data_IF_092286429080
#
_entry.id   IF_092286429080
#
_cell.length_a   1.000
_cell.length_b   1.000
_cell.length_c   1.000
_cell.angle_alpha   90.00
_cell.angle_beta   90.00
_cell.angle_gamma   90.00
#
_symmetry.space_group_name_H-M   'P 1'
#
loop_
_entity.id
_entity.type
_entity.pdbx_description
1 polymer ?
#
# COMPACT_ATOMS: atom_id res chain seq x y z
N UNK A 1 -16.30 -17.29 -1.18
CA UNK A 1 -14.74 -17.20 -1.67
C UNK A 1 -14.76 -16.73 -3.54
N UNK A 2 -15.01 -15.48 -3.64
CA UNK A 2 -14.93 -15.23 -5.21
C UNK A 2 -13.23 -16.37 -6.28
N UNK A 3 -13.59 -16.54 -6.97
CA UNK A 3 -12.54 -17.65 -7.85
C UNK A 3 -12.46 -16.34 -9.13
N UNK A 4 -10.92 -15.85 -8.63
CA UNK A 4 -11.16 -14.71 -9.11
C UNK A 4 -11.03 -14.73 -11.08
N UNK A 5 -10.60 -16.35 -11.50
CA UNK A 5 -10.36 -16.96 -13.01
C UNK A 5 -11.65 -17.13 -13.73
N UNK A 6 -13.13 -16.94 -12.64
CA UNK A 6 -14.15 -17.21 -13.24
C UNK A 6 -14.53 -15.58 -13.33
N UNK A 7 -14.43 -14.78 -12.29
CA UNK A 7 -14.53 -13.52 -12.49
C UNK A 7 -14.02 -13.09 -13.93
N UNK A 8 -13.15 -12.83 -13.75
CA UNK A 8 -12.35 -12.60 -15.01
C UNK A 8 -12.68 -13.26 -16.33
N UNK A 9 -12.74 -13.98 -16.33
CA UNK A 9 -13.47 -14.69 -18.00
C UNK A 9 -14.95 -14.01 -17.55
N UNK A 10 -15.98 -14.21 -16.81
CA UNK A 10 -17.13 -13.22 -16.80
C UNK A 10 -17.22 -11.86 -17.26
N UNK A 11 -15.98 -10.92 -17.00
CA UNK A 11 -16.16 -10.09 -17.23
C UNK A 11 -14.41 -9.50 -18.46
N UNK A 12 -14.32 -10.38 -19.00
CA UNK A 12 -13.47 -10.67 -20.08
C UNK A 12 -13.69 -9.68 -21.24
N UNK A 13 -14.95 -9.70 -21.50
CA UNK A 13 -15.57 -8.72 -23.04
C UNK A 13 -15.16 -6.81 -22.58
N UNK A 14 -15.55 -6.62 -21.44
CA UNK A 14 -15.45 -5.20 -20.25
C UNK A 14 -13.93 -4.74 -20.40
N UNK A 15 -13.07 -5.86 -19.77
CA UNK A 15 -11.80 -6.01 -19.64
C UNK A 15 -10.37 -5.48 -20.64
N UNK A 16 -11.45 -6.63 -21.94
CA UNK A 16 -10.39 -6.53 -23.27
C UNK A 16 -11.14 -5.19 -23.85
N UNK A 17 -11.29 -4.76 -23.81
CA UNK A 17 -12.38 -4.01 -25.42
C UNK A 17 -11.41 -2.66 -25.82
N UNK A 18 -11.47 -2.83 -26.76
CA UNK A 18 -10.79 -2.12 -27.60
C UNK A 18 -10.26 -0.73 -27.14
N UNK A 19 -11.45 0.16 -26.93
CA UNK A 19 -11.63 1.81 -27.06
C UNK A 19 -11.20 1.77 -25.35
N UNK A 20 -10.88 1.26 -24.39
CA UNK A 20 -9.69 2.06 -23.60
C UNK A 20 -8.45 1.43 -23.32
N UNK A 21 -7.81 1.92 -22.69
CA UNK A 21 -6.66 1.28 -22.60
C UNK A 21 -6.32 0.46 -21.30
N UNK A 22 -5.28 -0.59 -22.32
CA UNK A 22 -5.05 -2.07 -22.14
C UNK A 22 -4.65 -2.25 -20.40
N UNK A 23 -5.11 -2.81 -19.74
CA UNK A 23 -4.92 -3.31 -18.20
C UNK A 23 -3.39 -4.55 -19.00
N UNK A 24 -2.18 -3.59 -18.63
CA UNK A 24 -1.09 -4.65 -18.53
C UNK A 24 -1.01 -6.06 -17.66
N UNK A 25 -1.47 -5.50 -16.31
CA UNK A 25 -1.35 -6.32 -15.35
C UNK A 25 -1.66 -7.22 -14.93
N UNK A 26 -1.92 -8.58 -14.74
CA UNK A 26 -2.93 -9.66 -14.52
C UNK A 26 -3.46 -9.19 -12.99
N UNK A 27 -2.80 -9.19 -12.17
CA UNK A 27 -3.18 -8.75 -10.68
C UNK A 27 -4.06 -7.52 -10.84
N UNK A 28 -3.83 -6.71 -11.39
CA UNK A 28 -5.01 -5.29 -11.64
C UNK A 28 -6.19 -5.73 -12.32
N UNK A 29 -6.11 -6.38 -13.42
CA UNK A 29 -7.52 -7.55 -13.79
C UNK A 29 -8.25 -7.72 -13.01
N UNK A 30 -7.17 -8.92 -12.42
CA UNK A 30 -8.24 -9.51 -11.08
C UNK A 30 -8.81 -8.77 -10.20
N UNK A 31 -8.58 -7.55 -9.64
CA UNK A 31 -8.68 -6.87 -8.56
C UNK A 31 -10.14 -5.65 -9.50
N UNK A 32 -9.88 -5.39 -10.47
CA UNK A 32 -10.72 -4.75 -11.52
C UNK A 32 -12.27 -5.51 -11.53
N UNK A 33 -11.97 -6.71 -12.08
CA UNK A 33 -13.13 -7.91 -12.26
C UNK A 33 -13.88 -8.15 -10.78
N UNK A 34 -13.27 -8.02 -9.64
CA UNK A 34 -13.98 -8.19 -8.60
C UNK A 34 -14.63 -6.99 -8.16
N UNK A 35 -14.42 -5.70 -8.45
CA UNK A 35 -14.52 -4.62 -8.39
C UNK A 35 -15.93 -4.76 -9.33
N UNK A 36 -15.63 -4.59 -10.16
CA UNK A 36 -16.89 -4.69 -11.19
C UNK A 36 -18.31 -5.45 -10.41
N UNK A 37 -17.50 -7.05 -10.28
CA UNK A 37 -18.58 -7.63 -9.25
C UNK A 37 -19.42 -7.26 -7.88
N UNK A 38 -18.68 -6.96 -7.54
CA UNK A 38 -18.94 -6.24 -6.41
C UNK A 38 -20.08 -4.54 -6.80
N UNK A 39 -19.92 -4.39 -7.63
CA UNK A 39 -20.72 -3.32 -8.09
C UNK A 39 -21.75 -3.42 -8.96
N UNK A 40 -21.88 -4.59 -9.47
CA UNK A 40 -23.11 -5.47 -10.31
C UNK A 40 -23.75 -5.75 -9.22
N UNK A 41 -23.51 -6.26 -7.82
CA UNK A 41 -24.49 -6.65 -6.67
C UNK A 41 -24.53 -5.68 -5.77
N UNK A 42 -23.83 -4.34 -5.71
CA UNK A 42 -24.49 -3.48 -5.03
C UNK A 42 -25.94 -2.50 -5.63
N UNK A 43 -25.64 -2.63 -7.15
CA UNK A 43 -26.72 -2.05 -7.85
C UNK A 43 -27.87 -2.72 -7.82
N UNK A 44 -27.67 -4.26 -7.85
CA UNK A 44 -28.93 -5.39 -7.60
C UNK A 44 -29.55 -5.00 -6.74
N UNK A 45 -28.51 -5.12 -5.24
CA UNK A 45 -29.14 -5.12 -3.66
C UNK A 45 -30.17 -3.59 -3.89
N UNK A 46 -29.82 -2.48 -4.14
CA UNK A 46 -30.36 -1.21 -4.47
C UNK A 46 -31.79 -1.31 -5.60
N UNK A 47 -32.11 -1.99 -6.52
CA UNK A 47 -32.93 -2.32 -7.05
C UNK A 47 -33.75 -2.99 -6.37
N UNK A 48 -33.89 -3.88 -5.77
CA UNK A 48 -34.41 -4.92 -5.00
C UNK A 48 -35.34 -4.08 -3.76
N UNK A 49 -34.28 -2.84 -3.02
CA UNK A 49 -34.98 -2.49 -1.94
C UNK A 49 -36.02 -1.31 -2.71
N UNK A 50 -35.94 -0.97 -4.18
CA UNK A 50 -36.69 -0.08 -4.60
C UNK A 50 -38.27 -0.88 -5.35
N UNK A 51 -38.03 -2.31 -5.91
CA UNK A 51 -39.11 -2.97 -5.72
C UNK A 51 -40.12 -3.14 -4.90
N UNK A 52 -39.24 -3.49 -3.71
CA UNK A 52 -39.97 -4.11 -2.88
C UNK A 52 -41.33 -2.46 -1.82
N UNK A 53 -41.45 -1.29 -2.34
CA UNK A 53 -41.88 -0.43 -2.11
C UNK A 53 -43.46 -0.80 -2.89
N UNK A 54 -44.45 -0.91 -1.54
CA UNK A 54 -45.37 -1.70 -2.43
C UNK A 54 -46.34 -0.57 -3.18
N UNK A 55 -46.24 -1.14 -4.24
CA UNK A 55 -47.08 -1.17 -5.55
C UNK A 55 -48.59 -1.21 -5.55
N UNK A 56 -49.74 0.07 -4.81
CA UNK A 56 -51.09 -0.38 -4.73
C UNK A 56 -50.87 0.46 -6.49
N UNK A 57 -50.38 -0.01 -7.35
CA UNK A 57 -51.14 -0.18 -8.54
C UNK A 57 -51.74 -1.07 -9.40
N UNK A 58 -52.99 -1.04 -9.08
CA UNK A 58 -53.95 -1.75 -10.48
C UNK A 58 -53.19 -2.65 -11.36
N UNK A 59 -54.45 -3.64 -11.83
CA UNK A 59 -53.39 -4.72 -12.64
C UNK A 59 -53.37 -3.73 -14.08
N UNK A 60 -52.32 -3.18 -14.69
CA UNK A 60 -52.20 -2.83 -15.61
C UNK A 60 -51.71 -4.13 -16.62
N UNK A 61 -52.33 -4.67 -17.73
CA UNK A 61 -52.03 -5.76 -18.69
C UNK A 61 -51.07 -5.18 -19.47
N UNK A 62 -49.61 -4.86 -18.93
CA UNK A 62 -48.57 -4.81 -20.01
C UNK A 62 -48.11 -6.48 -20.22
N UNK A 63 -48.40 -6.68 -21.67
CA UNK A 63 -46.95 -7.45 -22.58
C UNK A 63 -45.87 -7.38 -21.88
N UNK A 64 -45.41 -8.00 -21.22
CA UNK A 64 -44.15 -7.64 -20.97
C UNK A 64 -43.30 -8.26 -22.28
N UNK A 65 -42.57 -6.88 -22.94
CA UNK A 65 -41.60 -7.35 -24.12
C UNK A 65 -40.22 -6.98 -23.12
N UNK A 66 -39.77 -8.16 -23.24
CA UNK A 66 -38.74 -8.60 -22.37
C UNK A 66 -36.87 -7.50 -22.47
N UNK A 67 -37.33 -6.60 -22.14
CA UNK A 67 -36.54 -5.15 -21.73
C UNK A 67 -36.19 -5.61 -20.31
N UNK A 68 -36.30 -6.02 -19.45
CA UNK A 68 -36.18 -5.99 -18.23
C UNK A 68 -34.77 -6.41 -17.64
N UNK A 69 -33.79 -7.15 -18.62
CA UNK A 69 -32.45 -7.38 -18.27
C UNK A 69 -31.31 -6.65 -18.62
N UNK A 70 -31.38 -5.37 -19.46
CA UNK A 70 -30.59 -4.43 -19.82
C UNK A 70 -30.54 -3.21 -18.82
N UNK A 71 -31.45 -2.27 -18.38
CA UNK A 71 -31.64 -1.78 -17.79
C UNK A 71 -30.58 -1.02 -16.35
N UNK A 72 -29.95 -2.08 -16.28
CA UNK A 72 -28.99 -2.29 -14.59
C UNK A 72 -27.60 -1.75 -15.26
N UNK A 73 -27.32 -2.04 -16.03
CA UNK A 73 -25.38 -1.13 -16.61
C UNK A 73 -26.03 -0.15 -16.85
N UNK A 74 -24.85 0.66 -16.43
CA UNK A 74 -24.50 2.19 -16.42
C UNK A 74 -23.38 2.28 -17.48
N UNK A 75 -23.59 1.93 -18.81
CA UNK A 75 -21.75 1.73 -19.48
C UNK A 75 -21.05 3.04 -19.26
N UNK A 76 -21.56 4.08 -18.69
CA UNK A 76 -20.51 5.41 -18.52
C UNK A 76 -19.75 4.86 -17.13
N UNK A 77 -20.48 4.71 -15.83
CA UNK A 77 -19.29 4.21 -14.66
C UNK A 77 -19.29 2.65 -14.80
N UNK A 78 -19.41 1.88 -15.80
CA UNK A 78 -18.12 1.04 -16.06
C UNK A 78 -16.84 1.18 -16.98
N UNK A 79 -17.20 2.17 -17.65
CA UNK A 79 -15.72 2.77 -18.56
C UNK A 79 -15.07 3.49 -17.33
N UNK A 80 -15.55 4.44 -16.73
CA UNK A 80 -15.15 5.17 -15.75
C UNK A 80 -14.16 4.12 -15.01
N UNK A 81 -14.90 2.96 -14.40
CA UNK A 81 -14.49 2.60 -13.28
C UNK A 81 -13.12 1.55 -13.69
N UNK A 82 -13.13 1.24 -15.26
CA UNK A 82 -11.85 0.16 -15.66
C UNK A 82 -10.70 1.23 -16.33
N UNK A 83 -11.69 2.47 -16.83
CA UNK A 83 -10.05 3.79 -17.07
C UNK A 83 -9.35 4.56 -15.69
N UNK A 84 -10.08 4.37 -14.60
CA UNK A 84 -9.77 5.08 -13.19
C UNK A 84 -9.13 3.91 -11.92
N UNK A 85 -9.86 3.13 -11.56
CA UNK A 85 -8.99 2.26 -10.75
C UNK A 85 -7.65 1.61 -10.70
N UNK A 86 -7.64 0.83 -11.90
CA UNK A 86 -5.81 0.76 -12.27
C UNK A 86 -4.73 1.64 -11.90
N UNK A 87 -5.36 2.82 -11.98
CA UNK A 87 -4.04 4.01 -12.19
C UNK A 87 -4.08 4.80 -10.57
N UNK A 88 -4.61 4.05 -9.72
CA UNK A 88 -4.13 4.33 -8.09
C UNK A 88 -2.73 4.18 -7.82
N UNK A 89 -2.23 4.86 -7.25
CA UNK A 89 -0.86 4.64 -6.52
C UNK A 89 -1.38 3.76 -5.93
N UNK A 90 -2.02 3.14 -4.72
CA UNK A 90 -2.36 2.23 -4.42
C UNK A 90 -0.98 1.30 -4.28
N UNK A 91 -1.66 0.58 -5.70
CA UNK A 91 -1.24 -0.48 -6.46
C UNK A 91 0.29 -0.55 -6.45
N UNK A 92 0.76 0.38 -6.62
CA UNK A 92 2.13 0.66 -7.19
C UNK A 92 3.45 0.40 -5.27
N UNK A 93 2.50 1.29 -4.42
CA UNK A 93 3.18 1.85 -2.58
C UNK A 93 2.90 0.85 -2.07
N UNK A 94 0.97 0.48 -2.14
CA UNK A 94 0.71 -0.45 -0.73
C UNK A 94 0.28 -1.75 -1.26
N UNK A 95 -0.22 -2.65 -0.82
CA UNK A 95 -0.97 -4.17 -0.79
C UNK A 95 -2.65 -3.87 -1.24
N UNK A 96 -2.91 -3.99 -2.33
CA UNK A 96 -4.57 -3.68 -2.64
C UNK A 96 -5.26 -5.60 -2.44
N UNK A 97 -6.44 -5.64 -1.87
CA UNK A 97 -6.99 -6.44 -1.47
C UNK A 97 -8.28 -6.10 -1.35
N UNK A 98 -9.05 -6.82 -2.33
CA UNK A 98 -10.62 -6.00 -2.76
C UNK A 98 -11.25 -6.89 -1.85
N UNK A 99 -12.39 -6.75 -1.05
CA UNK A 99 -13.47 -7.18 0.01
C UNK A 99 -14.44 -7.54 -0.66
N UNK A 100 -15.14 -8.64 0.11
CA UNK A 100 -16.24 -9.19 -0.41
C UNK A 100 -17.48 -8.39 0.46
N UNK A 101 -17.37 -7.84 1.27
CA UNK A 101 -18.24 -7.40 1.84
C UNK A 101 -17.73 -5.84 3.13
N UNK A 102 -18.88 -5.37 3.89
CA UNK A 102 -18.45 -3.79 3.96
C UNK A 102 -17.69 -4.41 5.34
N UNK A 103 -16.92 -5.66 6.08
CA UNK A 103 -16.08 -5.47 7.02
C UNK A 103 -14.93 -6.99 6.57
N UNK A 104 -13.62 -6.71 6.78
CA UNK A 104 -12.87 -8.02 6.68
C UNK A 104 -11.64 -8.15 7.68
N UNK A 105 -11.63 -9.53 7.28
CA UNK A 105 -10.06 -9.82 8.32
C UNK A 105 -9.19 -10.14 7.87
N UNK A 106 -7.95 -9.62 8.47
CA UNK A 106 -6.74 -10.15 7.37
C UNK A 106 -6.23 -10.76 8.89
N UNK A 107 -5.80 -12.22 8.45
CA UNK A 107 -5.48 -13.12 9.37
C UNK A 107 -3.71 -12.92 8.94
N UNK A 108 -2.39 -12.70 10.50
CA UNK A 108 -1.39 -13.04 10.29
C UNK A 108 -1.10 -14.15 11.11
N UNK A 109 0.16 -15.10 10.69
CA UNK A 109 0.75 -16.35 11.34
C UNK A 109 1.57 -15.85 12.06
N UNK A 110 2.07 -16.38 13.29
CA UNK A 110 3.83 -15.91 13.64
C UNK A 110 4.19 -17.42 14.36
N UNK A 111 5.15 -17.49 14.35
CA UNK A 111 5.92 -19.13 14.74
C UNK A 111 6.74 -18.09 16.04
N UNK A 112 6.30 -19.23 16.97
CA UNK A 112 7.11 -18.59 18.46
C UNK A 112 7.95 -19.63 18.84
N UNK A 113 8.91 -19.30 20.05
CA UNK A 113 9.67 -20.28 20.65
C UNK A 113 8.88 -20.60 21.90
N UNK A 114 8.85 -22.10 22.35
CA UNK A 114 7.97 -22.54 23.65
C UNK A 114 6.80 -22.25 23.65
N UNK A 115 6.20 -21.41 23.51
CA UNK A 115 4.65 -21.04 23.63
C UNK A 115 4.25 -19.98 22.78
N UNK A 116 2.56 -19.75 22.59
CA UNK A 116 2.13 -18.48 22.08
C UNK A 116 2.64 -17.32 22.42
N UNK A 117 2.99 -17.34 23.60
CA UNK A 117 3.27 -15.72 23.95
C UNK A 117 4.84 -16.02 24.26
N UNK A 118 5.76 -16.80 23.82
CA UNK A 118 7.24 -16.85 23.47
C UNK A 118 8.12 -15.90 22.23
N UNK A 119 9.27 -15.76 22.43
CA UNK A 119 9.84 -14.99 21.39
C UNK A 119 9.24 -15.45 20.27
N UNK A 120 9.63 -13.99 19.44
CA UNK A 120 8.59 -14.48 17.83
C UNK A 120 10.24 -15.48 17.03
N UNK A 121 9.69 -16.37 16.13
CA UNK A 121 11.07 -17.28 15.81
C UNK A 121 10.52 -17.14 14.31
N UNK A 122 12.12 -17.08 13.61
CA UNK A 122 12.01 -16.66 11.61
C UNK A 122 12.27 -14.86 11.43
N UNK A 123 11.83 -14.58 12.92
CA UNK A 123 12.00 -12.89 12.50
C UNK A 123 13.19 -12.13 12.16
N UNK A 124 13.75 -12.53 13.84
CA UNK A 124 15.59 -12.59 14.28
C UNK A 124 16.07 -13.63 14.22
N UNK A 125 17.74 -13.69 13.66
CA UNK A 125 18.69 -14.95 14.18
C UNK A 125 18.03 -16.04 14.53
N UNK A 126 17.75 -16.68 13.94
CA UNK A 126 17.32 -18.42 14.88
C UNK A 126 18.63 -18.13 15.91
N UNK A 127 17.96 -18.75 16.98
CA UNK A 127 18.75 -19.30 18.20
C UNK A 127 19.06 -20.80 17.69
N UNK A 128 20.99 -20.54 17.96
CA UNK A 128 21.37 -21.60 17.35
C UNK A 128 21.36 -22.88 18.53
N UNK A 129 21.47 -22.55 19.71
CA UNK A 129 21.32 -22.72 20.44
C UNK A 129 20.18 -23.81 21.09
N UNK A 130 18.65 -23.26 20.92
CA UNK A 130 17.30 -23.87 20.94
C UNK A 130 16.99 -25.26 21.08
N UNK A 131 17.51 -26.07 19.61
CA UNK A 131 17.05 -27.27 19.27
C UNK A 131 18.38 -28.07 19.99
N UNK A 132 19.18 -27.71 21.17
CA UNK A 132 20.09 -28.53 21.08
C UNK A 132 20.57 -28.45 22.74
N UNK A 133 19.36 -28.01 23.37
CA UNK A 133 19.07 -27.79 24.50
C UNK A 133 17.66 -28.55 25.18
N UNK A 134 17.96 -29.25 26.38
CA UNK A 134 16.38 -30.12 26.61
C UNK A 134 16.00 -29.06 28.18
N UNK A 135 14.91 -29.68 28.74
CA UNK A 135 14.41 -29.58 29.79
C UNK A 135 13.00 -28.14 29.76
N UNK A 136 13.23 -28.06 28.53
CA UNK A 136 12.04 -26.97 28.12
C UNK A 136 12.38 -25.45 28.77
N UNK A 137 13.46 -25.26 29.21
CA UNK A 137 13.79 -23.52 29.43
C UNK A 137 14.84 -23.08 28.40
N UNK A 138 14.26 -22.31 27.36
CA UNK A 138 14.86 -21.36 26.43
C UNK A 138 16.12 -21.15 26.86
N UNK A 139 17.20 -21.08 25.99
CA UNK A 139 18.49 -20.45 26.45
C UNK A 139 18.52 -18.92 26.30
N UNK A 140 19.52 -18.20 27.25
CA UNK A 140 19.49 -17.03 27.20
C UNK A 140 19.97 -16.48 25.96
N UNK A 141 18.85 -15.87 24.73
CA UNK A 141 19.01 -15.57 23.85
C UNK A 141 20.72 -14.43 23.81
N UNK A 142 21.68 -15.21 22.94
CA UNK A 142 22.88 -14.03 22.89
C UNK A 142 22.14 -12.80 22.27
N UNK A 143 22.47 -11.66 22.72
CA UNK A 143 22.02 -10.34 22.47
C UNK A 143 23.32 -9.74 21.61
N UNK A 144 23.98 -10.31 21.27
CA UNK A 144 25.20 -9.77 20.53
C UNK A 144 25.18 -10.26 18.92
N UNK A 145 24.92 -9.63 18.03
CA UNK A 145 24.58 -10.26 16.50
C UNK A 145 25.58 -9.51 15.36
N UNK A 146 26.11 -8.45 16.15
CA UNK A 146 27.63 -8.34 15.26
C UNK A 146 28.75 -8.60 15.31
N UNK A 147 29.65 -9.72 14.30
CA UNK A 147 30.21 -10.06 14.39
C UNK A 147 31.65 -9.26 14.34
N UNK A 148 31.51 -8.00 14.08
CA UNK A 148 32.34 -6.55 14.31
C UNK A 148 33.09 -6.39 15.61
N UNK A 149 31.99 -6.74 16.54
CA UNK A 149 31.90 -6.39 18.33
C UNK A 149 32.79 -7.53 19.04
N UNK A 150 32.99 -8.96 18.11
CA UNK A 150 33.97 -10.03 18.63
C UNK A 150 34.81 -9.47 19.13
N UNK A 151 36.10 -8.83 19.06
CA UNK A 151 37.24 -8.33 19.35
C UNK A 151 37.33 -6.71 19.29
N UNK A 152 35.78 -6.22 20.64
CA UNK A 152 35.83 -4.97 21.07
C UNK A 152 37.10 -5.02 22.06
N UNK A 153 37.97 -4.47 22.39
CA UNK A 153 38.90 -4.16 23.70
C UNK A 153 38.94 -3.26 24.38
N UNK A 154 37.52 -2.50 23.62
CA UNK A 154 37.26 -0.59 24.36
C UNK A 154 36.12 -1.04 25.70
N UNK A 155 36.20 -2.16 26.15
CA UNK A 155 35.61 -2.59 27.88
C UNK A 155 33.71 -2.92 27.61
N UNK A 156 33.72 -3.09 26.49
CA UNK A 156 32.42 -3.54 26.90
C UNK A 156 32.01 -5.10 26.43
N UNK A 157 32.65 -5.82 27.11
CA UNK A 157 32.80 -6.89 27.57
C UNK A 157 32.81 -8.23 26.41
N UNK A 158 32.92 -8.03 25.69
CA UNK A 158 32.68 -9.30 24.59
C UNK A 158 33.76 -9.66 24.15
N UNK A 159 33.86 -10.71 25.08
CA UNK A 159 34.87 -11.90 25.13
C UNK A 159 34.00 -12.59 23.94
N UNK A 160 34.76 -13.67 23.03
CA UNK A 160 34.08 -14.71 22.66
C UNK A 160 33.00 -15.31 23.04
N UNK A 161 32.56 -15.27 24.08
CA UNK A 161 31.50 -16.05 24.75
C UNK A 161 30.08 -15.23 24.75
N UNK A 162 30.16 -14.24 23.79
CA UNK A 162 29.04 -13.70 23.88
C UNK A 162 28.30 -13.78 22.40
N UNK A 163 29.22 -14.03 21.34
CA UNK A 163 28.73 -14.39 20.27
C UNK A 163 29.13 -16.14 20.33
N UNK A 164 27.86 -16.74 20.46
CA UNK A 164 27.95 -17.99 21.12
C UNK A 164 27.60 -18.87 19.54
N UNK A 165 28.96 -19.59 19.34
CA UNK A 165 28.70 -21.05 18.37
C UNK A 165 28.17 -21.68 18.85
N UNK A 166 26.94 -22.24 18.43
CA UNK A 166 25.87 -23.02 18.40
C UNK A 166 26.46 -24.36 19.10
N UNK A 167 27.23 -24.13 20.27
CA UNK A 167 27.77 -25.52 21.45
C UNK A 167 26.94 -26.07 21.74
N UNK A 168 25.55 -26.11 22.14
CA UNK A 168 25.08 -26.73 22.32
C UNK A 168 24.04 -28.40 21.42
N UNK A 169 24.65 -28.96 21.73
CA UNK A 169 24.06 -30.44 20.84
C UNK A 169 24.02 -31.39 21.88
N UNK A 170 23.62 -32.11 22.03
CA UNK A 170 23.17 -33.42 22.65
C UNK A 170 24.33 -34.40 22.55
N UNK A 171 24.79 -35.13 23.58
CA UNK A 171 25.55 -36.16 22.97
C UNK A 171 24.71 -37.36 22.85
N UNK A 172 25.42 -38.79 22.72
CA UNK A 172 24.48 -39.88 22.31
C UNK A 172 23.42 -40.18 23.53
N UNK A 173 24.29 -39.76 24.69
CA UNK A 173 23.64 -40.63 25.65
C UNK A 173 22.22 -39.33 26.37
N UNK A 174 22.15 -38.18 25.80
CA UNK A 174 21.17 -37.46 26.28
C UNK A 174 20.26 -37.79 25.13
N UNK A 175 20.70 -38.35 23.80
CA UNK A 175 19.46 -38.55 22.83
C UNK A 175 18.80 -39.94 23.32
N UNK A 176 18.91 -40.44 23.87
CA UNK A 176 18.97 -41.78 24.39
C UNK A 176 17.63 -41.62 25.82
N UNK A 177 18.06 -40.72 26.46
CA UNK A 177 17.29 -40.32 27.38
C UNK A 177 15.93 -39.46 26.77
N UNK A 178 16.02 -38.73 25.82
CA UNK A 178 15.39 -37.73 25.58
C UNK A 178 13.59 -37.99 25.59
N UNK A 179 12.81 -37.84 26.10
CA UNK A 179 11.57 -38.17 25.88
C UNK A 179 10.86 -39.04 26.87
N UNK A 180 11.79 -39.34 28.33
CA UNK A 180 11.73 -40.31 29.27
C UNK A 180 10.55 -40.10 29.71
N UNK A 181 9.68 -38.93 30.13
CA UNK A 181 8.69 -38.31 30.77
C UNK A 181 9.42 -36.90 32.03
N UNK A 182 10.42 -37.44 31.70
CA UNK A 182 11.16 -36.52 32.69
C UNK A 182 11.23 -34.51 32.11
N UNK A 183 10.60 -33.83 33.33
CA UNK A 183 10.90 -32.41 33.19
C UNK A 183 12.15 -31.61 32.29
N UNK A 184 12.94 -32.10 32.67
CA UNK A 184 14.59 -32.06 32.55
C UNK A 184 14.75 -33.12 31.26
N UNK A 185 14.27 -33.54 30.44
CA UNK A 185 14.17 -34.65 29.29
C UNK A 185 13.37 -34.22 28.27
N UNK A 186 12.31 -33.12 28.10
CA UNK A 186 11.88 -32.80 27.21
C UNK A 186 12.57 -32.51 26.12
N UNK A 187 11.68 -32.10 25.14
CA UNK A 187 11.75 -31.60 23.84
C UNK A 187 11.63 -30.21 23.89
N UNK A 188 12.35 -29.52 23.06
CA UNK A 188 11.77 -27.87 22.95
C UNK A 188 10.58 -28.06 22.24
N UNK A 189 10.09 -27.03 22.30
CA UNK A 189 8.30 -27.16 21.84
C UNK A 189 8.40 -25.43 20.80
N UNK A 190 7.69 -25.81 19.98
CA UNK A 190 7.52 -24.50 19.09
C UNK A 190 5.85 -24.72 18.90
N UNK A 191 5.46 -23.22 19.01
CA UNK A 191 3.93 -22.69 18.77
C UNK A 191 4.01 -21.91 17.62
N UNK A 192 2.43 -21.30 17.49
CA UNK A 192 2.27 -20.77 16.81
C UNK A 192 0.99 -19.42 17.61
N UNK A 193 1.35 -18.23 16.66
CA UNK A 193 -0.15 -17.18 17.06
C UNK A 193 -0.11 -17.06 16.00
N UNK A 194 -1.91 -16.59 16.01
CA UNK A 194 -2.40 -16.31 14.77
C UNK A 194 -3.20 -14.96 15.63
N UNK A 195 -2.67 -13.77 14.45
CA UNK A 195 -3.01 -12.20 14.97
C UNK A 195 -4.22 -11.84 13.82
N UNK A 196 -4.99 -11.08 13.96
CA UNK A 196 -6.09 -10.85 13.07
C UNK A 196 -6.20 -9.34 13.46
N UNK A 197 -6.50 -8.89 12.24
CA UNK A 197 -6.96 -7.49 11.93
C UNK A 197 -8.20 -7.05 11.15
N UNK A 198 -9.29 -6.67 11.62
CA UNK A 198 -10.44 -5.97 11.11
C UNK A 198 -10.34 -5.07 10.44
N UNK A 199 -11.11 -4.95 9.20
CA UNK A 199 -10.77 -4.04 8.05
C UNK A 199 -12.37 -3.46 7.92
N UNK A 200 -12.51 -2.39 8.24
CA UNK A 200 -13.79 -1.79 8.05
C UNK A 200 -13.81 -0.71 6.46
N UNK A 201 -15.06 -0.85 5.95
CA UNK A 201 -15.26 -0.18 4.78
C UNK A 201 -15.50 1.13 5.14
N UNK A 202 -15.20 2.19 5.34
CA UNK A 202 -15.37 3.96 5.24
C UNK A 202 -15.87 4.27 3.68
N UNK A 203 -16.72 5.55 3.58
CA UNK A 203 -17.55 5.87 2.22
C UNK A 203 -16.65 7.16 2.19
N UNK A 204 -16.67 7.71 0.99
CA UNK A 204 -16.42 8.93 0.29
C UNK A 204 -17.68 9.51 -0.52
N UNK A 205 -17.73 10.75 -0.47
CA UNK A 205 -19.26 11.19 -1.94
C UNK A 205 -18.48 12.68 -1.99
N UNK A 206 -19.30 12.62 -3.46
CA UNK A 206 -19.58 14.21 -3.81
C UNK A 206 -20.39 14.35 -4.92
N UNK A 207 -21.26 15.04 -4.66
CA UNK A 207 -22.69 15.96 -5.22
C UNK A 207 -21.82 17.14 -6.25
N UNK A 208 -22.50 17.31 -7.34
CA UNK A 208 -22.71 18.63 -8.29
C UNK A 208 -24.19 18.70 -8.93
N UNK A 209 -24.61 19.76 -8.56
CA UNK A 209 -26.21 20.34 -9.42
C UNK A 209 -25.30 21.11 -10.32
N UNK A 210 -26.37 20.63 -11.40
CA UNK A 210 -26.40 21.85 -12.98
C UNK A 210 -27.92 22.53 -13.28
N UNK A 211 -27.73 23.19 -13.92
CA UNK A 211 -29.16 24.15 -14.32
C UNK A 211 -29.75 23.07 -15.86
N UNK A 212 -30.73 23.08 -16.04
CA UNK A 212 -30.86 23.04 -17.23
C UNK A 212 -30.64 23.94 -18.53
N UNK A 213 -30.65 25.26 -18.51
CA UNK A 213 -30.04 25.94 -19.29
C UNK A 213 -28.74 26.32 -19.07
N UNK A 214 -27.78 25.58 -18.56
CA UNK A 214 -26.94 25.68 -18.46
C UNK A 214 -26.53 24.27 -19.82
N UNK A 215 -26.94 23.35 -19.23
CA UNK A 215 -26.80 21.78 -20.24
C UNK A 215 -27.03 22.20 -21.45
N UNK A 216 -28.20 23.39 -21.71
CA UNK A 216 -28.39 23.29 -23.09
C UNK A 216 -27.71 24.57 -23.85
N UNK A 217 -27.33 25.22 -23.13
CA UNK A 217 -26.09 26.38 -24.01
C UNK A 217 -25.06 25.23 -24.16
N UNK A 218 -24.24 24.35 -23.09
CA UNK A 218 -23.44 23.81 -23.44
C UNK A 218 -23.18 23.05 -24.77
N UNK A 219 -24.29 22.47 -24.55
CA UNK A 219 -24.69 21.19 -25.79
C UNK A 219 -24.62 22.14 -27.20
N UNK A 220 -25.64 23.13 -27.25
CA UNK A 220 -25.71 23.81 -28.42
C UNK A 220 -24.58 24.72 -28.77
N UNK A 221 -23.66 25.63 -27.58
CA UNK A 221 -22.09 25.96 -28.08
C UNK A 221 -20.93 25.37 -28.60
N UNK A 222 -20.59 24.34 -27.32
CA UNK A 222 -19.76 23.23 -27.70
C UNK A 222 -19.95 22.03 -27.58
N UNK A 223 -20.98 21.37 -28.15
CA UNK A 223 -20.85 20.06 -28.41
C UNK A 223 -21.07 19.27 -27.24
N UNK A 224 -20.63 20.03 -25.98
CA UNK A 224 -20.33 19.14 -24.84
C UNK A 224 -21.40 18.41 -24.01
N UNK A 225 -21.58 17.44 -23.51
CA UNK A 225 -22.38 17.04 -22.28
C UNK A 225 -22.36 17.50 -20.85
N UNK A 226 -23.34 18.46 -20.87
CA UNK A 226 -22.40 18.87 -19.14
C UNK A 226 -22.61 17.42 -17.76
N UNK A 227 -23.48 16.77 -18.15
CA UNK A 227 -23.52 15.45 -17.14
C UNK A 227 -22.19 14.73 -17.13
N UNK A 228 -21.96 14.11 -18.42
CA UNK A 228 -20.80 13.61 -18.43
C UNK A 228 -19.42 13.97 -18.17
N UNK A 229 -19.27 15.30 -18.58
CA UNK A 229 -18.35 16.48 -17.75
C UNK A 229 -18.41 16.57 -16.53
N UNK A 230 -19.35 16.71 -15.84
CA UNK A 230 -19.01 16.50 -14.59
C UNK A 230 -19.03 15.37 -13.79
N UNK A 231 -19.21 14.51 -14.35
CA UNK A 231 -19.04 13.48 -14.02
C UNK A 231 -17.74 12.78 -13.87
N UNK A 232 -17.13 13.31 -14.91
CA UNK A 232 -15.88 12.81 -15.24
C UNK A 232 -14.82 13.78 -13.82
N UNK A 233 -15.13 14.92 -13.90
CA UNK A 233 -14.39 15.72 -12.90
C UNK A 233 -14.81 15.02 -11.48
N UNK A 234 -16.20 14.97 -11.16
CA UNK A 234 -16.13 14.45 -9.64
C UNK A 234 -15.58 13.16 -9.38
N UNK A 235 -15.37 12.07 -10.45
CA UNK A 235 -14.49 11.01 -10.35
C UNK A 235 -13.26 10.78 -10.31
N UNK A 236 -12.67 11.89 -10.98
CA UNK A 236 -11.34 12.47 -10.97
C UNK A 236 -10.72 13.10 -9.94
N UNK A 237 -11.80 13.74 -9.03
CA UNK A 237 -11.57 14.50 -7.55
C UNK A 237 -11.54 13.08 -6.78
N UNK A 238 -12.34 12.34 -6.63
CA UNK A 238 -12.25 11.54 -5.79
C UNK A 238 -11.54 10.38 -5.85
N UNK A 239 -10.96 10.16 -6.71
CA UNK A 239 -9.34 9.42 -6.80
C UNK A 239 -8.17 10.30 -6.42
N UNK A 240 -8.11 11.55 -6.72
CA UNK A 240 -6.89 12.11 -6.59
C UNK A 240 -6.86 12.12 -4.74
N UNK A 241 -7.83 12.38 -4.29
CA UNK A 241 -7.96 12.45 -2.64
C UNK A 241 -7.92 11.38 -2.65
N UNK A 242 -8.70 10.05 -2.91
CA UNK A 242 -8.01 8.70 -2.05
C UNK A 242 -5.94 8.39 -2.60
N UNK A 243 -5.64 8.87 -3.80
CA UNK A 243 -4.48 8.64 -3.93
C UNK A 243 -3.49 9.74 -3.06
N UNK A 244 -4.25 10.88 -2.67
CA UNK A 244 -3.42 11.66 -1.41
C UNK A 244 -4.01 11.10 -0.09
N UNK A 245 -4.60 10.39 0.19
CA UNK A 245 -4.56 9.62 1.46
C UNK A 245 -4.03 8.70 1.64
N UNK A 246 -3.68 8.07 0.62
CA UNK A 246 -3.02 6.59 0.16
C UNK A 246 -0.93 7.19 0.94
N UNK A 247 -0.81 8.17 -0.25
CA UNK A 247 0.43 8.66 0.11
C UNK A 247 0.80 9.42 1.42
N UNK A 248 -0.09 10.43 2.18
CA UNK A 248 -0.36 10.88 3.42
C UNK A 248 -0.17 10.07 4.71
N UNK A 249 -0.86 9.06 4.28
CA UNK A 249 -0.90 7.88 5.17
C UNK A 249 0.41 7.06 5.81
N UNK A 250 1.37 6.95 4.26
CA UNK A 250 2.46 6.31 3.88
C UNK A 250 3.64 7.76 4.64
N UNK A 251 3.97 8.67 4.41
CA UNK A 251 4.44 9.86 5.00
C UNK A 251 3.87 9.99 6.65
N UNK A 252 2.54 9.83 7.26
CA UNK A 252 2.48 9.87 8.48
C UNK A 252 2.89 8.94 9.58
N UNK A 253 3.14 7.14 8.21
CA UNK A 253 3.16 6.11 9.42
C UNK A 253 4.61 5.97 9.32
N UNK A 254 5.46 6.34 8.35
CA UNK A 254 6.73 5.90 8.27
C UNK A 254 8.26 6.10 8.94
N UNK A 255 8.57 5.45 9.73
CA UNK A 255 9.32 5.03 10.25
C UNK A 255 10.54 6.44 9.87
N UNK A 256 11.18 7.25 11.02
CA UNK A 256 12.16 8.05 10.86
C UNK A 256 13.95 7.13 9.64
N UNK A 257 14.35 7.92 8.81
CA UNK A 257 15.32 7.37 8.29
C UNK A 257 16.62 8.04 9.15
N UNK A 258 17.78 7.88 8.61
CA UNK A 258 19.05 8.24 8.28
C UNK A 258 19.25 8.70 9.76
N UNK A 259 19.24 7.69 10.51
CA UNK A 259 19.40 7.47 11.80
C UNK A 259 20.77 7.19 12.07
N UNK A 260 21.70 6.91 11.25
CA UNK A 260 23.26 6.77 11.69
C UNK A 260 24.10 7.27 10.58
N UNK A 261 24.89 7.99 11.36
CA UNK A 261 26.09 8.96 10.81
C UNK A 261 25.75 10.13 9.97
N UNK A 262 25.04 10.29 10.84
CA UNK A 262 24.11 12.23 10.25
C UNK A 262 24.14 12.89 11.60
N UNK A 263 24.46 14.16 11.71
CA UNK A 263 24.44 14.89 12.24
C UNK A 263 22.86 15.20 12.82
N UNK A 264 21.73 14.93 12.37
CA UNK A 264 20.59 15.10 13.01
C UNK A 264 19.84 14.10 12.81
N UNK A 265 19.12 12.67 13.57
CA UNK A 265 18.40 12.23 12.96
C UNK A 265 17.06 12.53 12.13
N UNK A 266 16.91 11.64 11.29
CA UNK A 266 15.40 11.68 10.96
C UNK A 266 16.23 13.21 9.57
N UNK A 267 16.75 13.38 9.28
CA UNK A 267 17.02 14.54 8.53
C UNK A 267 18.87 14.15 7.62
N UNK A 268 18.78 14.51 6.64
CA UNK A 268 20.15 14.29 5.61
C UNK A 268 20.38 15.71 5.43
N UNK A 269 21.63 16.51 5.45
CA UNK A 269 22.39 17.40 5.36
C UNK A 269 23.38 17.01 4.08
N UNK A 270 22.56 17.59 3.20
CA UNK A 270 23.89 17.59 1.85
C UNK A 270 25.28 18.40 2.34
N UNK A 271 25.13 19.78 2.79
CA UNK A 271 26.53 20.09 3.13
C UNK A 271 26.96 19.64 4.38
N UNK A 272 26.57 18.60 5.05
CA UNK A 272 27.57 18.25 6.84
C UNK A 272 27.34 16.36 6.56
N UNK A 273 26.43 16.08 5.78
CA UNK A 273 26.90 14.50 6.04
C UNK A 273 26.59 13.86 4.94
N UNK A 274 27.30 15.08 3.71
CA UNK A 274 28.08 14.63 2.32
C UNK A 274 29.18 14.58 2.05
N UNK A 275 30.00 13.68 1.81
CA UNK A 275 31.68 14.44 1.64
C UNK A 275 32.19 14.60 0.86
N UNK A 276 30.99 15.31 -0.50
CA UNK A 276 31.36 15.70 -1.62
C UNK A 276 31.67 17.37 -1.79
N UNK A 277 32.46 17.55 -2.62
CA UNK A 277 33.21 19.08 -2.82
C UNK A 277 32.15 19.52 -3.46
N UNK A 278 31.70 18.91 -5.03
CA UNK A 278 31.08 19.63 -5.76
C UNK A 278 29.46 19.25 -5.66
N UNK A 279 28.11 20.20 -6.16
CA UNK A 279 26.95 19.64 -6.08
C UNK A 279 26.45 17.84 -6.66
N UNK A 280 27.15 17.74 -7.17
CA UNK A 280 26.88 16.70 -8.04
C UNK A 280 27.15 15.16 -7.63
N UNK A 281 28.34 15.53 -6.52
CA UNK A 281 29.07 14.63 -5.52
C UNK A 281 28.54 14.27 -4.52
N UNK A 282 27.81 15.22 -4.02
CA UNK A 282 26.71 15.79 -3.11
C UNK A 282 25.14 14.71 -2.89
N UNK A 283 24.91 14.83 -4.42
CA UNK A 283 23.73 14.06 -4.91
C UNK A 283 23.70 12.68 -4.66
N UNK A 284 25.52 11.83 -4.90
CA UNK A 284 25.70 10.66 -4.66
C UNK A 284 26.06 10.24 -3.36
N UNK A 285 26.15 10.70 -2.72
CA UNK A 285 26.03 10.59 -1.10
C UNK A 285 24.16 10.23 -0.92
N UNK A 286 23.46 11.65 -1.33
CA UNK A 286 21.96 11.07 -1.15
C UNK A 286 21.59 9.52 -1.67
N UNK A 287 21.96 9.47 -2.81
CA UNK A 287 21.71 8.39 -3.23
C UNK A 287 22.19 7.32 -2.51
N UNK A 288 23.42 6.94 -1.69
CA UNK A 288 24.20 6.07 -0.93
C UNK A 288 22.96 5.96 0.85
N UNK A 289 22.90 7.35 0.64
CA UNK A 289 21.96 7.56 1.97
C UNK A 289 20.10 6.54 1.62
N UNK A 290 19.82 6.64 0.83
CA UNK A 290 18.69 6.15 0.40
C UNK A 290 18.86 4.37 0.16
N UNK A 291 19.96 4.10 -0.36
CA UNK A 291 20.62 2.55 -0.45
C UNK A 291 20.76 1.52 1.33
N UNK A 292 21.07 2.87 1.97
CA UNK A 292 21.14 2.36 4.03
C UNK A 292 20.11 2.28 3.95
N UNK A 293 18.94 3.17 4.12
CA UNK A 293 17.67 3.52 4.07
C UNK A 293 17.12 2.23 3.57
N UNK A 294 17.28 1.65 2.61
CA UNK A 294 16.76 0.74 1.96
C UNK A 294 16.90 -0.62 2.38
N UNK A 295 18.23 -0.71 2.97
CA UNK A 295 18.87 -1.97 3.21
C UNK A 295 18.51 -2.25 4.91
N UNK A 296 18.28 -1.21 5.57
CA UNK A 296 17.44 -0.60 6.86
C UNK A 296 16.31 -1.49 7.10
N UNK A 297 15.63 -1.07 6.10
CA UNK A 297 14.21 -1.65 5.78
C UNK A 297 14.11 -3.28 5.73
N UNK A 298 15.08 -3.93 5.16
CA UNK A 298 15.58 -5.10 4.94
C UNK A 298 15.99 -5.80 6.15
N UNK A 299 16.55 -5.32 7.10
CA UNK A 299 16.99 -6.06 7.89
C UNK A 299 15.84 -5.61 9.21
N UNK A 300 14.76 -4.63 8.79
CA UNK A 300 13.76 -4.47 10.31
C UNK A 300 12.40 -5.42 9.76
N UNK A 301 12.23 -5.55 8.56
CA UNK A 301 11.50 -6.55 7.53
C UNK A 301 11.52 -7.89 7.63
N UNK A 302 12.72 -8.16 7.44
CA UNK A 302 13.01 -9.42 6.64
C UNK A 302 12.83 -10.11 5.62
N UNK A 303 12.16 -9.16 5.13
CA UNK A 303 11.11 -9.68 3.58
C UNK A 303 11.69 -9.11 2.78
N UNK A 304 12.60 -7.97 2.44
CA UNK A 304 13.07 -7.60 1.17
C UNK A 304 13.25 -5.42 1.06
N UNK A 305 14.08 -5.45 0.41
CA UNK A 305 15.18 -4.15 0.44
C UNK A 305 14.42 -3.77 -0.26
N UNK A 306 13.91 -2.08 -0.04
CA UNK A 306 13.32 -1.51 -0.29
C UNK A 306 12.99 -1.00 -1.80
N UNK A 307 11.89 -0.98 -2.28
CA UNK A 307 11.92 -0.65 -3.57
C UNK A 307 10.77 0.49 -4.35
N UNK A 308 10.54 0.93 -3.29
CA UNK A 308 9.57 2.31 -3.87
C UNK A 308 10.60 3.57 -3.18
N UNK A 309 10.54 4.39 -3.76
CA UNK A 309 10.54 6.15 -3.56
C UNK A 309 9.84 7.21 -4.16
N UNK A 310 9.19 7.24 -2.75
CA UNK A 310 7.95 8.42 -3.37
C UNK A 310 9.14 10.36 -2.61
N UNK A 311 9.35 11.37 -3.43
CA UNK A 311 9.75 12.06 -3.25
C UNK A 311 9.32 13.44 -3.64
N UNK A 312 9.51 14.72 -3.45
CA UNK A 312 9.67 15.24 -3.85
C UNK A 312 9.87 15.75 -5.33
N UNK A 313 9.73 17.20 -6.10
CA UNK A 313 10.18 17.08 -7.32
C UNK A 313 11.47 18.10 -7.38
N UNK A 314 11.92 18.66 -6.65
CA UNK A 314 13.76 18.95 -6.37
C UNK A 314 14.24 17.87 -6.05
N UNK A 315 14.53 16.42 -5.25
CA UNK A 315 15.01 15.71 -4.77
C UNK A 315 14.76 14.94 -6.50
N UNK A 316 14.15 14.94 -6.72
CA UNK A 316 14.16 13.97 -7.98
C UNK A 316 14.80 14.03 -8.80
N UNK A 317 15.14 15.95 -9.55
CA UNK A 317 15.83 16.54 -10.03
C UNK A 317 17.19 16.66 -9.39
N UNK A 318 17.99 16.08 -8.20
CA UNK A 318 18.76 15.82 -7.34
C UNK A 318 19.37 14.84 -8.07
N UNK A 319 18.51 13.84 -7.58
CA UNK A 319 18.65 12.68 -8.18
C UNK A 319 18.91 11.61 -9.87
N UNK A 320 17.87 13.03 -10.65
CA UNK A 320 18.60 12.99 -12.03
C UNK A 320 20.39 13.63 -12.15
N UNK A 321 20.20 14.38 -11.70
CA UNK A 321 21.54 15.10 -12.01
C UNK A 321 22.74 14.40 -11.41
N UNK A 322 22.56 13.42 -10.39
CA UNK A 322 23.38 12.00 -10.21
C UNK A 322 24.27 11.14 -11.14
N UNK A 323 23.05 11.02 -12.22
CA UNK A 323 23.46 10.55 -13.17
C UNK A 323 23.15 8.93 -13.52
N UNK A 324 21.95 8.84 -12.35
CA UNK A 324 21.31 6.85 -12.34
C UNK A 324 19.66 6.73 -12.07
N UNK A 325 19.51 8.01 -12.80
CA UNK A 325 18.11 7.89 -12.85
C UNK A 325 17.64 7.49 -14.34
N UNK A 326 17.55 6.51 -14.40
CA UNK A 326 16.32 6.18 -15.74
C UNK A 326 15.00 6.61 -15.74
N UNK A 327 14.83 7.58 -16.66
CA UNK A 327 13.43 7.77 -17.28
C UNK A 327 12.63 7.00 -18.56
N UNK A 328 11.74 6.17 -18.05
CA UNK A 328 10.91 5.73 -18.84
C UNK A 328 10.80 6.19 -19.77
N UNK A 329 11.02 5.54 -21.13
CA UNK A 329 11.47 5.27 -22.23
C UNK A 329 9.93 6.39 -23.04
N UNK A 330 8.90 5.87 -22.35
CA UNK A 330 7.09 6.81 -22.50
C UNK A 330 7.78 8.09 -22.38
N UNK A 331 8.55 8.78 -21.88
CA UNK A 331 8.79 10.27 -20.98
C UNK A 331 9.95 11.05 -22.57
N UNK A 332 11.01 9.55 -22.89
CA UNK A 332 12.02 10.23 -23.86
C UNK A 332 11.26 10.26 -24.95
N UNK A 333 10.09 10.27 -25.66
CA UNK A 333 9.37 10.51 -27.10
C UNK A 333 8.79 11.91 -27.11
N UNK A 334 8.45 12.20 -26.02
CA UNK A 334 7.82 13.45 -25.71
C UNK A 334 8.57 14.61 -25.50
N UNK A 335 8.61 15.77 -26.45
CA UNK A 335 9.47 16.77 -26.55
C UNK A 335 9.10 17.71 -25.38
N UNK A 336 9.78 17.30 -24.02
CA UNK A 336 9.28 18.48 -23.22
C UNK A 336 9.98 18.08 -21.77
N UNK A 337 10.20 16.77 -21.30
CA UNK A 337 10.57 16.33 -20.39
C UNK A 337 9.97 16.02 -18.68
N UNK A 338 8.77 16.19 -19.12
CA UNK A 338 7.50 16.19 -17.78
C UNK A 338 7.04 15.03 -18.12
N UNK A 339 6.69 13.87 -17.07
CA UNK A 339 5.73 12.83 -17.02
C UNK A 339 4.90 13.01 -17.41
N UNK A 340 4.17 12.49 -18.35
CA UNK A 340 2.58 12.01 -18.40
C UNK A 340 2.15 12.33 -17.13
N UNK A 341 1.58 13.12 -16.75
CA UNK A 341 0.97 13.68 -15.50
C UNK A 341 -0.57 13.02 -15.45
N UNK A 342 -0.40 11.70 -14.86
CA UNK A 342 -2.30 11.16 -14.61
C UNK A 342 -3.06 12.00 -14.15
N UNK A 343 -4.21 12.08 -14.43
CA UNK A 343 -5.16 12.91 -14.04
C UNK A 343 -5.63 12.80 -12.89
N UNK A 344 -5.05 11.57 -12.42
CA UNK A 344 -4.86 11.60 -11.27
C UNK A 344 -3.71 11.79 -9.77
N UNK A 345 -2.82 12.50 -10.36
CA UNK A 345 -2.02 13.78 -9.61
C UNK A 345 -0.99 12.70 -9.36
N UNK A 346 -0.54 11.57 -10.05
CA UNK A 346 0.28 10.72 -9.95
C UNK A 346 1.60 10.87 -10.64
N UNK A 347 2.89 10.94 -10.62
CA UNK A 347 3.64 10.95 -11.68
C UNK A 347 5.00 10.28 -11.49
N UNK A 348 5.08 9.21 -11.91
CA UNK A 348 5.71 7.88 -11.89
C UNK A 348 7.24 8.88 -13.22
N UNK A 349 8.26 8.54 -12.54
CA UNK A 349 9.48 9.52 -13.23
C UNK A 349 10.30 8.08 -13.98
N UNK A 350 10.33 7.25 -13.32
CA UNK A 350 11.38 6.33 -13.91
C UNK A 350 11.89 5.62 -12.62
N UNK A 351 13.38 4.23 -13.12
CA UNK A 351 13.78 3.53 -12.34
C UNK A 351 15.45 4.09 -11.84
N UNK A 352 15.69 4.21 -10.82
CA UNK A 352 17.05 4.45 -9.96
C UNK A 352 17.95 3.48 -10.17
N UNK A 353 18.81 2.96 -10.36
CA UNK A 353 19.82 2.52 -10.27
C UNK A 353 19.14 0.80 -10.85
N UNK A 354 18.43 0.90 -11.57
CA UNK A 354 17.30 -0.19 -12.52
C UNK A 354 16.72 -1.14 -11.54
N UNK A 355 16.41 -0.74 -10.06
CA UNK A 355 15.62 -1.76 -8.71
C UNK A 355 14.37 -0.39 -8.09
N UNK A 356 14.77 0.88 -7.92
CA UNK A 356 13.79 1.72 -7.31
C UNK A 356 13.20 2.03 -8.35
N UNK A 357 11.64 2.43 -7.71
CA UNK A 357 10.65 3.35 -8.79
C UNK A 357 10.35 4.49 -8.32
N UNK A 358 10.61 5.56 -9.05
CA UNK A 358 11.00 6.92 -8.62
C UNK A 358 9.21 7.57 -8.68
N UNK A 359 8.45 8.13 -7.57
CA UNK A 359 7.46 8.97 -8.05
C UNK A 359 7.33 10.11 -7.14
N UNK A 360 7.07 11.23 -7.70
CA UNK A 360 6.93 12.46 -7.30
C UNK A 360 5.93 12.62 -7.01
N UNK A 361 6.06 13.31 -5.24
CA UNK A 361 4.69 13.97 -5.20
C UNK A 361 4.54 15.44 -5.55
N UNK A 362 3.30 15.68 -7.00
CA UNK A 362 3.29 17.17 -7.18
C UNK A 362 2.57 18.36 -6.31
N UNK A 363 2.09 17.50 -5.21
CA UNK A 363 1.98 18.41 -3.98
C UNK A 363 2.61 18.87 -3.00
N UNK A 364 3.60 18.36 -3.10
CA UNK A 364 4.39 18.80 -2.22
C UNK A 364 4.67 19.82 -1.80
N UNK A 365 4.70 20.96 -1.01
CA UNK A 365 5.47 22.13 -0.49
C UNK A 365 6.60 22.29 -1.56
N UNK A 366 6.69 23.55 -2.11
CA UNK A 366 7.71 23.79 -2.93
C UNK A 366 8.47 24.85 -1.44
N UNK A 367 8.70 24.76 -0.66
CA UNK A 367 9.19 25.12 0.38
C UNK A 367 10.67 24.64 0.34
N UNK A 368 11.77 25.89 -0.20
CA UNK A 368 12.74 24.75 -0.14
C UNK A 368 13.47 24.96 1.00
N UNK A 369 13.02 24.97 2.31
CA UNK A 369 13.43 23.85 3.47
C UNK A 369 13.37 22.89 3.65
N UNK A 370 12.02 22.39 3.50
CA UNK A 370 11.52 21.36 3.67
C UNK A 370 11.14 19.89 2.99
N UNK A 371 12.30 19.73 2.06
CA UNK A 371 12.20 19.01 0.88
C UNK A 371 12.95 17.24 1.52
N UNK A 372 12.25 15.97 1.11
CA UNK A 372 11.90 14.45 1.60
C UNK A 372 12.03 13.50 0.72
N UNK A 373 12.22 12.53 0.75
CA UNK A 373 12.10 11.26 0.25
C UNK A 373 11.24 10.56 1.20
N UNK A 374 10.64 9.21 0.50
CA UNK A 374 10.05 8.33 1.44
C UNK A 374 10.69 7.09 0.46
N UNK A 375 11.55 5.72 1.32
CA UNK A 375 11.57 4.71 0.61
C UNK A 375 10.62 3.60 1.21
N UNK A 376 10.06 3.20 0.11
CA UNK A 376 9.00 1.73 1.00
C UNK A 376 9.94 0.64 0.08
N UNK A 377 9.17 -0.39 1.05
CA UNK A 377 9.10 -1.93 -0.15
C UNK A 377 7.49 -2.09 0.31
N UNK A 378 7.64 -2.90 -1.16
CA UNK A 378 6.65 -4.05 -2.01
C UNK A 378 6.99 -4.96 -2.55
N UNK A 379 6.65 -6.70 -1.49
CA UNK A 379 6.68 -7.53 -2.41
C UNK A 379 5.99 -7.61 -3.89
N UNK A 380 6.22 -8.95 -4.29
CA UNK A 380 4.88 -9.41 -5.50
C UNK A 380 4.34 -9.92 -4.91
N UNK A 381 3.97 -10.45 -4.13
CA UNK A 381 2.18 -10.27 -2.95
C UNK A 381 1.82 -9.55 -2.60
N UNK A 382 0.40 -9.14 -2.82
CA UNK A 382 -0.62 -8.14 -2.36
C UNK A 382 -0.49 -8.31 -1.02
N UNK A 383 0.18 -9.64 -0.07
CA UNK A 383 0.28 -9.23 0.83
C UNK A 383 1.56 -8.76 1.78
N UNK A 384 2.50 -8.44 0.78
CA UNK A 384 4.02 -7.94 1.43
C UNK A 384 3.82 -6.89 0.91
N UNK A 385 3.14 -5.75 1.90
CA UNK A 385 3.12 -4.35 1.94
C UNK A 385 2.93 -3.89 3.09
N UNK A 386 3.37 -2.82 4.07
CA UNK A 386 3.19 -2.52 4.76
C UNK A 386 2.17 -1.61 5.09
N UNK A 387 1.76 -1.43 4.17
CA UNK A 387 -0.18 -0.84 4.23
C UNK A 387 -0.84 -1.62 3.21
N UNK A 388 -2.06 -2.05 3.73
CA UNK A 388 -3.33 -2.13 2.67
C UNK A 388 -4.34 -1.55 2.30
N UNK A 389 -4.69 -1.18 0.81
CA UNK A 389 -5.54 -0.72 0.24
C UNK A 389 -6.81 -1.94 0.10
N UNK A 390 -8.01 -1.53 0.86
CA UNK A 390 -9.01 -2.59 0.74
C UNK A 390 -10.44 -1.91 -0.07
N UNK A 391 -10.41 -1.87 -1.09
CA UNK A 391 -11.29 -1.25 -2.02
C UNK A 391 -12.59 -2.41 -2.14
N UNK A 392 -13.80 -2.27 -1.58
CA UNK A 392 -15.10 -2.61 -1.88
C UNK A 392 -16.04 -2.27 -2.87
N UNK A 393 -16.55 -0.83 -2.80
CA UNK A 393 -17.24 -0.64 -3.47
C UNK A 393 -16.38 0.35 -4.57
N UNK A 394 -16.34 0.55 -5.83
CA UNK A 394 -15.26 1.21 -6.40
C UNK A 394 -16.23 3.00 -6.88
N UNK A 395 -17.00 2.85 -7.23
CA UNK A 395 -17.83 4.06 -7.67
C UNK A 395 -19.57 3.52 -7.33
N UNK A 396 -20.47 4.43 -6.88
CA UNK A 396 -21.32 4.55 -7.21
C UNK A 396 -21.88 5.77 -7.93
N UNK A 397 -22.81 5.85 -8.67
CA UNK A 397 -23.31 7.35 -9.55
C UNK A 397 -24.50 7.12 -9.21
N UNK A 398 -25.25 8.27 -8.82
CA UNK A 398 -26.41 8.44 -8.41
C UNK A 398 -26.80 9.88 -9.22
N UNK A 399 -28.28 9.59 -9.88
CA UNK A 399 -29.10 10.46 -10.47
C UNK A 399 -30.43 11.23 -9.55
N UNK A 400 -30.36 12.54 -9.23
CA UNK A 400 -31.72 12.56 -8.84
C UNK A 400 -32.10 13.83 -9.03
N UNK A 401 -33.58 14.28 -9.09
CA UNK A 401 -34.01 15.85 -9.82
C UNK A 401 -34.45 16.61 -8.52
N UNK A 402 -33.50 17.54 -8.01
CA UNK A 402 -34.19 18.18 -6.69
C UNK A 402 -35.20 18.71 -6.45
N UNK A 403 -36.12 18.17 -5.73
CA UNK A 403 -37.55 18.48 -5.18
C UNK A 403 -37.86 20.22 -5.19
N UNK A 404 -36.90 20.92 -4.53
CA UNK A 404 -37.13 22.09 -4.28
C UNK A 404 -36.61 23.29 -5.37
N UNK A 405 -35.77 22.79 -6.34
CA UNK A 405 -35.26 23.41 -7.32
C UNK A 405 -35.47 22.61 -8.35
N UNK A 406 -35.92 21.58 -8.57
CA UNK A 406 -36.23 21.04 -9.84
C UNK A 406 -35.01 20.70 -11.07
N UNK A 407 -33.94 20.97 -10.23
CA UNK A 407 -32.44 20.95 -11.09
C UNK A 407 -31.82 19.18 -10.77
N UNK A 408 -31.13 19.10 -12.35
CA UNK A 408 -30.72 18.00 -12.21
C UNK A 408 -29.54 17.71 -10.89
N UNK A 409 -29.44 16.66 -10.67
CA UNK A 409 -28.32 16.26 -9.46
C UNK A 409 -27.47 14.87 -9.26
N UNK A 410 -26.11 14.94 -10.12
CA UNK A 410 -25.65 13.95 -10.20
C UNK A 410 -24.41 13.51 -8.78
N UNK A 411 -24.29 12.44 -8.03
CA UNK A 411 -23.69 12.69 -7.09
C UNK A 411 -22.65 11.02 -7.04
N UNK A 412 -21.30 11.02 -6.64
CA UNK A 412 -20.70 9.65 -6.72
C UNK A 412 -20.47 9.55 -5.35
N UNK A 413 -20.38 8.04 -4.68
CA UNK A 413 -20.15 7.64 -3.55
C UNK A 413 -19.24 6.42 -4.05
N UNK A 414 -17.99 6.33 -2.77
CA UNK A 414 -17.09 5.16 -3.26
C UNK A 414 -16.84 4.68 -1.45
N UNK A 415 -16.84 3.13 -1.23
CA UNK A 415 -16.33 2.77 0.07
C UNK A 415 -15.08 1.48 -0.08
N UNK A 416 -14.41 2.08 0.61
CA UNK A 416 -12.91 1.28 0.88
C UNK A 416 -12.76 1.13 2.52
N UNK A 417 -11.74 0.50 2.77
CA UNK A 417 -11.00 0.19 3.75
C UNK A 417 -9.22 0.96 3.50
N UNK A 418 -8.68 1.22 4.47
CA UNK A 418 -6.89 1.04 5.20
C UNK A 418 -6.83 0.78 6.16
N UNK A 419 -5.55 -0.17 6.32
CA UNK A 419 -5.32 -0.74 7.39
C UNK A 419 -3.84 -1.07 7.33
N UNK A 420 -2.95 -1.22 8.87
CA UNK A 420 -1.50 -1.60 8.31
C UNK A 420 -1.70 -3.12 8.11
N UNK A 421 -0.56 -3.24 8.24
CA UNK A 421 0.44 -4.79 7.78
C UNK A 421 0.13 -4.79 9.69
N UNK A 422 -0.02 -6.12 9.94
CA UNK A 422 -0.32 -7.00 11.38
C UNK A 422 1.38 -6.68 11.79
N UNK A 423 2.40 -6.74 10.70
CA UNK A 423 3.83 -7.12 10.97
C UNK A 423 4.75 -5.44 10.69
N UNK A 424 3.95 -4.54 10.60
CA UNK A 424 4.30 -3.21 10.41
C UNK A 424 5.87 -2.80 10.99
N UNK A 425 4.90 -3.16 13.24
CA UNK A 425 5.86 -2.30 13.81
C UNK A 425 6.94 -3.93 14.30
N UNK A 426 7.11 -4.46 13.31
CA UNK A 426 8.15 -5.46 13.81
C UNK A 426 7.50 -6.55 14.71
N UNK A 427 8.26 -6.94 15.77
CA UNK A 427 8.29 -7.76 16.45
C UNK A 427 6.86 -6.85 17.48
N UNK A 428 6.68 -5.88 17.59
CA UNK A 428 5.41 -4.91 18.68
C UNK A 428 4.30 -5.56 17.73
N UNK A 429 3.33 -6.35 18.67
CA UNK A 429 2.11 -6.61 17.94
C UNK A 429 1.08 -5.03 17.96
N UNK A 430 0.43 -5.18 16.63
CA UNK A 430 -0.80 -3.95 16.62
C UNK A 430 -1.28 -3.87 17.59
N UNK A 431 -1.85 -2.96 18.20
CA UNK A 431 -2.90 -2.58 19.52
C UNK A 431 -3.91 -1.65 18.04
N UNK A 432 -3.75 -1.20 17.18
CA UNK A 432 -4.80 -0.82 16.92
C UNK A 432 -4.38 -0.79 14.79
N UNK A 433 -5.42 -1.09 14.30
CA UNK A 433 -5.43 -1.62 12.90
C UNK A 433 -4.87 -0.28 12.05
N UNK A 434 -5.58 1.26 12.43
CA UNK A 434 -6.53 2.13 11.96
C UNK A 434 -4.72 2.72 11.65
N UNK A 435 -4.44 3.39 10.34
CA UNK A 435 -2.98 3.86 9.94
C UNK A 435 -2.61 5.37 10.66
N UNK A 436 -3.58 6.20 10.90
CA UNK A 436 -4.17 7.34 11.23
C UNK A 436 -3.94 7.31 13.31
N UNK A 437 -4.06 5.88 13.51
CA UNK A 437 -4.10 5.89 15.19
C UNK A 437 -2.78 6.66 15.54
N UNK A 438 -2.63 7.21 16.80
CA UNK A 438 -1.40 8.37 17.63
C UNK A 438 -0.27 6.98 17.82
N UNK A 439 -0.67 5.92 17.81
CA UNK A 439 0.00 4.91 18.49
C UNK A 439 0.88 3.96 16.90
N UNK A 440 0.49 4.05 16.07
CA UNK A 440 1.02 4.22 14.38
C UNK A 440 1.56 5.01 13.63
N UNK A 441 1.77 6.43 14.25
CA UNK A 441 2.47 7.13 13.81
C UNK A 441 4.10 6.72 13.89
N UNK A 442 4.87 7.49 12.47
CA UNK A 442 6.29 6.84 12.90
C UNK A 442 6.85 5.61 13.27
N UNK A 443 5.57 4.86 13.14
CA UNK A 443 6.01 2.86 13.51
C UNK A 443 6.19 1.81 12.38
N UNK A 444 6.15 2.43 11.20
CA UNK A 444 5.74 1.38 9.99
C UNK A 444 6.76 1.32 9.69
N UNK A 445 7.88 -0.45 10.06
CA UNK A 445 8.82 -0.39 9.15
C UNK A 445 9.48 -0.48 7.83
N UNK A 446 8.24 -0.81 7.32
CA UNK A 446 8.25 -0.83 5.88
C UNK A 446 8.52 0.41 5.20
N UNK A 447 8.44 1.24 4.96
CA UNK A 447 8.40 2.50 4.91
C UNK A 447 9.37 3.13 5.89
N UNK A 448 10.60 4.07 5.18
CA UNK A 448 11.41 5.13 6.05
C UNK A 448 11.15 6.29 5.21
N UNK A 449 11.08 8.12 6.09
CA UNK A 449 10.88 9.56 5.87
C UNK A 449 12.26 9.93 6.52
N UNK A 450 13.03 10.76 5.42
CA UNK A 450 13.77 11.35 5.70
C UNK A 450 13.74 12.77 4.87
N UNK A 451 13.82 13.81 5.97
CA UNK A 451 14.12 15.28 5.34
C UNK A 451 15.33 15.35 4.88
N UNK A 452 15.69 16.31 3.49
CA UNK A 452 16.74 16.42 2.66
C UNK A 452 16.91 18.04 3.65
N UNK A 453 18.09 18.10 3.71
CA UNK A 453 18.24 19.96 4.32
C UNK A 453 19.10 20.59 2.80
N UNK A 454 19.45 21.64 2.66
CA UNK A 454 20.65 22.42 2.01
C UNK A 454 20.71 21.87 1.07
N UNK A 455 19.63 21.76 0.07
CA UNK A 455 19.11 20.79 -1.31
C UNK A 455 20.10 21.77 -2.50
N UNK A 456 19.82 23.27 -2.04
CA UNK A 456 20.57 24.25 -2.61
C UNK A 456 20.82 25.30 -1.68
#
# INVERSE_FOLDING_TARGET
MFNAEQLQEKWAPVLNHDGLPQIKDNYRKSVTAILLENQERALQEERNVLTEAPTNVGPINTQTTNSGAVAGFDPILISLIRRAMPKLIAYDIAGVQPMSGPTGLIFAMRSRYVSQTGNEAFFDEPDAQFSGTKGGTPPTATTEKNPGLINDASGGGTTSTNYDLASSKFGTGDLEGLGDGQASNAFMEMAFSIDRIAVEAKGRALKADYSVELAQDLKAIHGLDAESELANILSTEILAEINREVVRTVYRGAKPGAQANVANAGVFDLDVDSNGRGSVEKFKGLLFQIERDANAIAQETRRGKGNIIVTSADVASALAMSGVLDYDSGISGAVGGIGEIDDTGNTFVGTLNGRFKVYIDPYSANVSSDQYYVVGYKGSNAYDAGLFYCPYVPLQMYRAIGQDTFQPRIGFKTRYGMVLNPFAKGLTALSDSDPQAAGNLNANAYYRRVRVANLM
#
